data_IF_715818897695
#
_entry.id   IF_715818897695
#
_cell.length_a   1.000
_cell.length_b   1.000
_cell.length_c   1.000
_cell.angle_alpha   90.00
_cell.angle_beta   90.00
_cell.angle_gamma   90.00
#
_symmetry.space_group_name_H-M   'P 1'
#
loop_
_entity.id
_entity.type
_entity.pdbx_description
1 polymer ?
#
# COMPACT_ATOMS: atom_id res chain seq x y z
N UNK A 1 26.37 1.30 -10.88
CA UNK A 1 25.02 0.64 -11.09
C UNK A 1 23.79 1.83 -10.76
N UNK A 2 23.75 2.26 -9.74
CA UNK A 2 23.00 3.51 -9.18
C UNK A 2 22.72 4.35 -10.14
N UNK A 3 23.20 4.90 -11.06
CA UNK A 3 23.19 6.04 -12.34
C UNK A 3 21.96 5.21 -13.10
N UNK A 4 22.20 3.95 -13.51
CA UNK A 4 21.43 3.74 -14.53
C UNK A 4 19.56 3.00 -14.09
N UNK A 5 20.05 2.84 -12.38
CA UNK A 5 18.28 2.93 -11.83
C UNK A 5 18.05 4.41 -12.15
N UNK A 6 18.81 5.37 -11.89
CA UNK A 6 18.59 6.85 -11.56
C UNK A 6 17.74 7.29 -13.07
N UNK A 7 18.92 7.07 -14.04
CA UNK A 7 18.09 6.87 -15.32
C UNK A 7 16.76 6.03 -15.34
N UNK A 8 16.63 5.09 -15.41
CA UNK A 8 15.53 3.99 -15.63
C UNK A 8 14.45 4.63 -15.33
N UNK A 9 14.10 4.72 -13.69
CA UNK A 9 13.01 5.34 -13.32
C UNK A 9 12.52 6.15 -12.92
N UNK A 10 13.68 6.98 -13.33
CA UNK A 10 13.53 8.56 -13.28
C UNK A 10 12.79 9.29 -14.61
N UNK A 11 13.65 8.34 -15.88
CA UNK A 11 13.31 8.61 -17.07
C UNK A 11 11.66 7.72 -17.27
N UNK A 12 11.51 6.24 -16.79
CA UNK A 12 9.95 6.04 -16.57
C UNK A 12 8.80 6.79 -15.60
N UNK A 13 9.37 7.65 -14.69
CA UNK A 13 8.34 8.46 -13.81
C UNK A 13 8.10 9.98 -15.09
N UNK A 14 9.32 10.40 -15.47
CA UNK A 14 8.96 11.80 -16.10
C UNK A 14 8.20 11.26 -17.16
N UNK A 15 8.14 10.32 -18.29
CA UNK A 15 7.43 9.67 -19.12
C UNK A 15 5.86 9.97 -18.74
N UNK A 16 5.97 9.17 -17.41
CA UNK A 16 4.61 9.21 -17.16
C UNK A 16 3.93 10.58 -16.61
N UNK A 17 5.00 11.47 -16.22
CA UNK A 17 4.35 12.85 -15.84
C UNK A 17 4.14 13.94 -17.31
N UNK A 18 4.72 13.19 -17.76
CA UNK A 18 4.58 13.76 -19.67
C UNK A 18 3.51 13.97 -19.74
N UNK A 19 3.30 12.71 -20.26
CA UNK A 19 1.97 11.67 -20.46
C UNK A 19 0.96 12.03 -19.86
N UNK A 20 0.77 11.98 -17.85
CA UNK A 20 -0.10 12.38 -17.92
C UNK A 20 -0.78 13.98 -18.04
N UNK A 21 0.07 15.12 -18.06
CA UNK A 21 -0.14 16.26 -18.48
C UNK A 21 -0.67 16.40 -19.85
N UNK A 22 -0.48 15.48 -20.58
CA UNK A 22 -0.66 15.70 -22.03
C UNK A 22 -2.17 15.11 -22.22
N UNK A 23 -2.36 14.05 -21.41
CA UNK A 23 -3.59 13.25 -21.28
C UNK A 23 -4.93 13.71 -20.73
N UNK A 24 -4.58 14.10 -19.72
CA UNK A 24 -5.82 14.59 -18.47
C UNK A 24 -6.29 15.69 -18.53
N UNK A 25 -7.40 15.59 -18.56
CA UNK A 25 -8.17 16.35 -18.70
C UNK A 25 -8.71 17.64 -17.98
N UNK A 26 -7.62 17.40 -16.20
CA UNK A 26 -7.62 18.53 -15.44
C UNK A 26 -6.19 18.47 -14.64
N UNK A 27 -5.07 19.02 -14.12
CA UNK A 27 -4.25 19.17 -13.49
C UNK A 27 -4.64 18.55 -11.95
N UNK A 28 -5.81 17.98 -11.78
CA UNK A 28 -6.26 17.54 -9.94
C UNK A 28 -5.57 16.46 -9.92
N UNK A 29 -4.85 15.42 -11.37
CA UNK A 29 -3.82 14.26 -10.84
C UNK A 29 -2.62 14.74 -9.74
N UNK A 30 -2.45 16.06 -9.97
CA UNK A 30 -1.25 16.05 -8.76
C UNK A 30 -2.05 16.51 -7.39
N UNK A 31 -2.69 16.45 -7.06
CA UNK A 31 -3.60 16.76 -6.10
C UNK A 31 -2.95 15.27 -4.83
N UNK A 32 -3.33 14.53 -4.97
CA UNK A 32 -2.43 12.84 -4.07
C UNK A 32 -1.35 13.20 -3.81
N UNK A 33 -0.64 13.52 -5.26
CA UNK A 33 1.42 13.77 -4.68
C UNK A 33 1.06 14.64 -4.05
N UNK A 34 1.25 15.82 -4.12
CA UNK A 34 1.10 17.07 -3.40
C UNK A 34 1.09 16.56 -1.61
N UNK A 35 -0.63 15.83 -1.67
CA UNK A 35 -1.14 15.59 -0.45
C UNK A 35 -0.07 14.47 -0.06
N UNK A 36 0.32 13.87 -0.74
CA UNK A 36 1.51 13.03 -0.39
C UNK A 36 2.71 13.31 0.51
N UNK A 37 3.24 14.83 -0.01
CA UNK A 37 4.21 15.25 -0.34
C UNK A 37 5.03 15.30 1.31
N UNK A 38 4.10 15.69 2.44
CA UNK A 38 4.67 15.20 3.69
C UNK A 38 4.91 14.21 4.21
N UNK A 39 4.67 12.91 3.71
CA UNK A 39 4.50 11.19 3.51
C UNK A 39 5.93 11.29 3.17
N UNK A 40 6.35 11.55 1.77
CA UNK A 40 7.31 11.66 0.98
C UNK A 40 8.72 12.23 1.73
N UNK A 41 8.63 13.33 2.30
CA UNK A 41 9.73 13.89 3.40
C UNK A 41 9.83 13.41 4.02
N UNK A 42 9.03 12.47 5.51
CA UNK A 42 8.99 11.91 6.23
C UNK A 42 10.25 10.69 5.90
N UNK A 43 10.25 9.87 4.99
CA UNK A 43 11.17 8.60 4.41
C UNK A 43 12.10 9.49 3.95
N UNK A 44 12.28 10.26 3.32
CA UNK A 44 13.45 11.11 2.51
C UNK A 44 14.43 11.90 3.95
N UNK A 45 13.78 12.32 4.70
CA UNK A 45 14.67 12.88 6.10
C UNK A 45 15.68 11.76 6.59
N UNK A 46 14.47 10.80 7.22
CA UNK A 46 15.31 9.37 7.55
C UNK A 46 16.08 8.35 6.71
N UNK A 47 16.13 8.83 5.34
CA UNK A 47 16.97 7.80 4.33
C UNK A 47 18.20 8.98 4.45
N UNK A 48 17.98 9.82 4.80
CA UNK A 48 18.99 11.11 4.95
C UNK A 48 20.27 10.57 5.63
N UNK A 49 19.03 10.18 7.48
CA UNK A 49 19.99 9.84 8.32
C UNK A 49 20.24 8.66 8.12
N UNK A 50 20.25 7.86 7.61
CA UNK A 50 20.60 6.41 7.51
C UNK A 50 19.54 5.81 8.34
N UNK A 51 17.70 5.99 8.39
CA UNK A 51 17.07 5.59 9.36
C UNK A 51 15.60 4.93 8.46
N UNK A 52 15.90 4.50 7.38
CA UNK A 52 15.00 4.44 6.50
C UNK A 52 14.05 2.98 6.88
N UNK A 53 14.85 2.07 7.53
CA UNK A 53 14.20 0.54 7.96
C UNK A 53 13.62 1.42 9.72
N UNK A 54 13.12 2.32 10.00
CA UNK A 54 12.43 2.59 11.09
C UNK A 54 10.72 2.68 10.40
N UNK A 55 9.51 1.64 11.55
CA UNK A 55 8.76 2.11 11.22
C UNK A 55 7.47 3.25 10.81
N UNK A 56 7.89 4.36 11.46
CA UNK A 56 7.46 5.20 10.58
C UNK A 56 8.41 5.88 9.09
N UNK A 57 9.27 5.82 8.70
CA UNK A 57 9.16 6.35 7.53
C UNK A 57 8.90 4.99 6.72
N UNK A 58 9.27 3.83 6.97
CA UNK A 58 9.26 2.46 6.18
C UNK A 58 7.47 2.80 5.63
N UNK A 59 6.25 3.08 6.60
CA UNK A 59 4.97 3.44 6.76
C UNK A 59 4.36 4.57 6.34
N UNK A 60 5.39 5.35 6.25
CA UNK A 60 5.08 7.66 5.49
C UNK A 60 5.60 7.21 4.09
N UNK A 61 6.30 6.27 3.66
CA UNK A 61 7.36 6.67 2.33
C UNK A 61 5.93 5.20 1.72
N UNK A 62 5.71 4.17 2.08
CA UNK A 62 4.83 2.99 1.42
C UNK A 62 3.51 4.11 1.20
N UNK A 63 2.59 4.45 2.29
CA UNK A 63 1.35 5.54 2.03
C UNK A 63 1.88 6.37 0.75
N UNK A 64 2.91 7.35 0.87
CA UNK A 64 2.88 8.21 0.07
C UNK A 64 3.13 7.71 -1.80
N UNK A 65 3.74 6.50 -1.66
CA UNK A 65 4.04 5.68 -3.17
C UNK A 65 2.88 5.60 -3.58
N UNK A 66 1.71 4.81 -2.00
CA UNK A 66 0.50 4.72 -2.83
C UNK A 66 -0.01 5.63 -3.82
N UNK A 67 -0.02 6.84 -2.98
CA UNK A 67 -0.74 8.19 -3.81
C UNK A 67 -0.87 8.34 -5.56
N UNK A 68 0.46 7.31 -6.25
CA UNK A 68 0.36 7.53 -7.43
C UNK A 68 -0.87 6.59 -8.14
N UNK A 69 -1.61 5.68 -7.11
CA UNK A 69 -2.53 5.32 -7.86
C UNK A 69 -3.96 5.35 -7.99
N UNK A 70 -3.68 7.02 -6.85
CA UNK A 70 -5.42 8.15 -6.63
C UNK A 70 -4.82 8.98 -7.86
N UNK A 71 -3.75 8.83 -8.52
CA UNK A 71 -2.82 10.25 -9.77
C UNK A 71 -3.00 9.92 -10.39
N UNK A 72 -2.75 8.49 -10.91
CA UNK A 72 -3.50 7.70 -12.20
C UNK A 72 -4.96 7.53 -12.69
N UNK A 73 -6.04 7.28 -11.54
CA UNK A 73 -6.85 7.33 -11.38
C UNK A 73 -7.73 8.69 -11.83
N UNK A 74 -7.61 9.86 -10.88
CA UNK A 74 -7.81 11.41 -11.49
C UNK A 74 -6.75 11.43 -12.82
N UNK A 75 -6.06 11.41 -13.23
CA UNK A 75 -5.67 11.46 -14.44
C UNK A 75 -6.23 10.57 -15.76
N UNK A 76 -6.81 9.61 -15.40
CA UNK A 76 -7.70 8.70 -15.83
C UNK A 76 -9.21 8.96 -15.95
N UNK A 77 -9.98 10.22 -15.69
CA UNK A 77 -10.85 10.89 -15.59
C UNK A 77 -12.04 10.06 -14.15
N UNK A 78 -11.60 9.54 -13.62
CA UNK A 78 -12.13 9.02 -12.20
C UNK A 78 -12.33 10.16 -11.50
N UNK A 79 -13.66 10.32 -10.99
CA UNK A 79 -14.34 11.17 -9.56
C UNK A 79 -13.59 11.36 -8.26
N UNK A 80 -13.16 12.39 -7.76
CA UNK A 80 -12.03 12.47 -6.68
C UNK A 80 -12.34 11.48 -5.58
N UNK A 81 -14.16 11.02 -4.85
CA UNK A 81 -14.09 9.97 -4.04
C UNK A 81 -13.38 8.66 -4.70
N UNK A 82 -13.51 8.49 -6.08
CA UNK A 82 -13.50 7.34 -6.26
C UNK A 82 -11.61 6.79 -6.24
N UNK A 83 -10.98 7.83 -6.60
CA UNK A 83 -9.60 8.01 -6.57
C UNK A 83 -8.81 8.02 -5.42
N UNK A 84 -9.27 8.68 -4.57
CA UNK A 84 -8.67 8.57 -2.76
C UNK A 84 -9.18 7.38 -2.46
N UNK A 85 -10.58 6.60 -2.62
CA UNK A 85 -10.56 5.88 -1.84
C UNK A 85 -9.59 4.32 -2.57
N UNK A 86 -9.22 4.55 -3.54
CA UNK A 86 -7.91 3.78 -3.92
C UNK A 86 -6.36 3.43 -3.02
N UNK A 87 -6.40 5.20 -2.61
CA UNK A 87 -5.17 5.75 -2.13
C UNK A 87 -5.72 5.12 -0.49
N UNK A 88 -6.77 4.91 -0.36
CA UNK A 88 -7.30 4.74 1.24
C UNK A 88 -7.29 3.14 1.13
N UNK A 89 -7.68 2.31 0.34
CA UNK A 89 -7.57 0.60 0.63
C UNK A 89 -5.86 0.38 0.62
N UNK A 90 -5.16 0.99 -0.11
CA UNK A 90 -3.87 1.01 -0.61
C UNK A 90 -3.12 1.18 1.12
N UNK A 91 -3.38 2.23 1.48
CA UNK A 91 -2.87 2.35 2.83
C UNK A 91 -3.57 1.51 3.60
N UNK A 92 -4.64 1.50 3.97
CA UNK A 92 -5.25 0.82 4.75
C UNK A 92 -5.03 -1.13 4.20
N UNK A 93 -4.24 -1.60 3.09
CA UNK A 93 -3.44 -2.57 3.06
C UNK A 93 -2.40 -2.75 3.68
N UNK A 94 -1.10 -1.35 3.52
CA UNK A 94 0.03 -1.28 3.75
C UNK A 94 0.23 -0.97 5.54
N UNK A 95 -0.40 -0.18 6.24
CA UNK A 95 0.04 -0.51 7.81
C UNK A 95 0.18 -1.66 8.28
N UNK A 96 -1.27 -2.34 8.37
CA UNK A 96 -1.00 -3.94 8.80
C UNK A 96 0.05 -4.71 7.89
N UNK A 97 0.33 -4.73 6.54
CA UNK A 97 1.32 -5.71 6.31
C UNK A 97 2.51 -5.30 6.74
N UNK A 98 2.86 -4.10 7.25
CA UNK A 98 4.20 -3.55 7.14
C UNK A 98 4.52 -4.15 8.92
N UNK A 99 3.36 -4.31 9.60
CA UNK A 99 3.02 -4.41 10.69
C UNK A 99 3.27 -6.10 11.36
N UNK A 100 2.71 -6.32 10.22
CA UNK A 100 2.88 -8.28 10.69
C UNK A 100 4.61 -8.78 10.17
N UNK A 101 5.09 -8.14 8.90
CA UNK A 101 6.26 -8.44 8.40
C UNK A 101 7.08 -8.61 9.43
N UNK A 102 6.96 -7.02 10.26
CA UNK A 102 8.11 -6.55 11.19
C UNK A 102 7.66 -7.47 12.48
N UNK A 103 6.64 -7.76 13.10
CA UNK A 103 6.41 -8.81 13.94
C UNK A 103 6.68 -10.11 13.71
N UNK A 104 6.44 -10.68 12.56
CA UNK A 104 7.08 -12.14 11.48
C UNK A 104 8.75 -12.27 11.90
N UNK A 105 9.51 -10.98 11.54
CA UNK A 105 10.87 -10.64 11.36
C UNK A 105 11.51 -10.82 13.41
N UNK A 106 10.94 -10.00 13.77
CA UNK A 106 11.26 -10.07 15.07
C UNK A 106 11.08 -11.33 15.66
N UNK A 107 9.91 -12.54 15.94
CA UNK A 107 9.87 -13.68 16.42
C UNK A 107 10.95 -14.72 15.53
N UNK A 108 10.80 -14.55 14.32
CA UNK A 108 12.45 -14.98 13.37
C UNK A 108 13.53 -14.94 14.44
N UNK A 109 14.02 -13.66 14.71
CA UNK A 109 14.99 -13.55 15.27
C UNK A 109 14.83 -13.86 16.76
N UNK A 110 14.06 -14.55 17.66
CA UNK A 110 13.62 -14.81 18.73
C UNK A 110 13.01 -13.79 19.58
N UNK A 111 12.70 -12.65 19.41
CA UNK A 111 12.44 -11.43 19.92
C UNK A 111 10.82 -11.53 20.41
N UNK A 112 10.17 -11.34 21.13
CA UNK A 112 8.70 -11.02 21.45
C UNK A 112 7.95 -10.46 20.33
N UNK A 113 6.88 -10.69 20.08
CA UNK A 113 6.09 -9.73 19.13
C UNK A 113 5.00 -9.90 19.66
N UNK A 114 4.00 -8.76 19.70
CA UNK A 114 2.27 -8.98 20.06
C UNK A 114 1.42 -8.53 18.43
N UNK A 115 1.22 -10.20 18.77
CA UNK A 115 -0.51 -10.41 17.83
C UNK A 115 -0.89 -9.65 17.69
N UNK A 116 -1.59 -9.34 18.75
CA UNK A 116 -2.98 -8.15 19.10
C UNK A 116 -2.41 -6.98 18.44
N UNK A 117 -1.57 -5.98 18.74
CA UNK A 117 -1.13 -5.17 17.74
C UNK A 117 -1.83 -5.30 16.14
N UNK A 118 -1.08 -6.40 15.19
CA UNK A 118 -1.12 -7.00 13.87
C UNK A 118 -2.48 -7.33 13.69
N UNK A 119 -3.25 -8.07 14.82
CA UNK A 119 -4.53 -8.56 14.48
C UNK A 119 -5.46 -6.72 14.53
N UNK A 120 -5.25 -5.98 15.42
CA UNK A 120 -5.65 -4.92 15.51
C UNK A 120 -5.53 -4.20 14.47
N UNK A 121 -4.85 -3.85 13.93
CA UNK A 121 -4.34 -3.18 12.37
C UNK A 121 -5.46 -3.58 11.27
N UNK A 122 -5.22 -5.05 11.24
CA UNK A 122 -5.98 -5.37 10.03
C UNK A 122 -7.55 -5.49 10.38
N UNK A 123 -7.96 -5.59 11.66
CA UNK A 123 -9.54 -5.52 11.60
C UNK A 123 -9.77 -4.00 11.50
N UNK A 124 -9.17 -2.88 12.13
CA UNK A 124 -9.05 -1.23 11.59
C UNK A 124 -9.03 -1.19 10.05
N UNK A 125 -8.34 -1.78 9.15
CA UNK A 125 -7.81 -1.62 8.28
C UNK A 125 -9.55 -2.63 7.24
N UNK A 126 -9.85 -3.25 8.52
CA UNK A 126 -10.75 -4.31 7.51
C UNK A 126 -12.35 -3.26 7.42
N UNK A 127 -12.26 -2.77 8.28
CA UNK A 127 -13.66 -1.58 8.68
C UNK A 127 -13.13 -0.22 7.72
N UNK A 128 -12.30 0.10 7.57
CA UNK A 128 -12.43 1.21 7.24
C UNK A 128 -12.55 0.62 5.48
N UNK A 129 -12.04 -0.64 4.80
CA UNK A 129 -12.96 -0.94 3.37
C UNK A 129 -13.71 -1.31 3.25
N UNK A 130 -14.59 -1.99 4.31
CA UNK A 130 -15.84 -1.95 4.49
C UNK A 130 -16.74 -0.97 4.68
N UNK A 131 -16.62 0.44 5.47
CA UNK A 131 -17.44 1.66 5.29
C UNK A 131 -17.38 2.22 4.02
N UNK A 132 -15.77 1.89 3.07
CA UNK A 132 -15.83 2.34 1.82
C UNK A 132 -16.97 1.60 1.04
N UNK A 133 -16.78 -0.03 0.76
CA UNK A 133 -18.18 -0.59 0.26
C UNK A 133 -19.45 0.18 0.68
N UNK A 134 -19.55 0.36 1.82
CA UNK A 134 -21.10 0.68 1.88
C UNK A 134 -21.75 2.52 1.23
N UNK A 135 -20.19 2.92 1.05
CA UNK A 135 -20.21 4.48 0.54
C UNK A 135 -20.47 4.24 -1.06
N UNK A 136 -20.65 2.79 -1.39
CA UNK A 136 -19.73 2.50 -2.79
C UNK A 136 -19.32 3.34 -3.51
N UNK A 137 -18.00 3.60 -3.12
CA UNK A 137 -16.96 3.86 -2.94
C UNK A 137 -15.63 2.74 -3.54
N UNK A 138 -15.95 1.72 -3.83
CA UNK A 138 -14.73 0.53 -4.18
C UNK A 138 -15.99 -0.69 -3.88
N UNK A 139 -15.88 -1.72 -4.96
CA UNK A 139 -16.32 -2.60 -4.96
C UNK A 139 -16.35 -3.68 -3.73
N UNK A 140 -17.01 -4.78 -3.85
CA UNK A 140 -17.40 -5.84 -2.55
C UNK A 140 -15.80 -6.57 -2.90
N UNK A 141 -15.61 -7.72 -3.55
CA UNK A 141 -13.80 -7.97 -3.32
C UNK A 141 -12.74 -7.47 -2.87
N UNK A 142 -12.71 -5.91 -2.36
CA UNK A 142 -11.60 -5.27 -1.87
C UNK A 142 -11.85 -5.94 0.09
N UNK A 143 -13.25 -5.95 0.34
CA UNK A 143 -13.19 -6.60 1.42
C UNK A 143 -13.17 -7.89 1.69
N UNK A 144 -13.33 -9.05 0.98
CA UNK A 144 -12.41 -10.19 0.43
C UNK A 144 -11.09 -10.30 0.54
N UNK A 145 -10.43 -9.58 0.03
CA UNK A 145 -9.23 -9.14 0.23
C UNK A 145 -8.93 -8.89 1.35
N UNK A 146 -9.43 -8.01 1.75
CA UNK A 146 -9.29 -7.04 3.48
C UNK A 146 -9.00 -8.59 4.77
N UNK A 147 -9.95 -9.40 4.29
CA UNK A 147 -10.57 -10.59 4.94
C UNK A 147 -9.55 -11.47 5.18
N UNK A 148 -8.60 -11.55 3.57
CA UNK A 148 -8.35 -13.31 3.73
C UNK A 148 -6.87 -12.49 4.39
N UNK A 149 -6.39 -11.32 4.35
CA UNK A 149 -5.07 -10.61 5.13
C UNK A 149 -5.09 -10.88 6.61
N UNK A 150 -6.25 -10.21 6.79
CA UNK A 150 -7.01 -10.33 8.66
C UNK A 150 -6.69 -12.00 9.31
N UNK A 151 -7.41 -12.71 8.07
CA UNK A 151 -7.47 -14.41 8.81
C UNK A 151 -6.09 -14.90 8.78
N UNK A 152 -5.04 -14.66 7.73
CA UNK A 152 -4.31 -14.87 7.58
C UNK A 152 -2.80 -14.22 8.72
N UNK A 153 -3.49 -13.12 9.04
CA UNK A 153 -2.63 -12.40 10.27
C UNK A 153 -3.18 -13.26 11.53
N UNK A 154 -4.17 -13.72 12.06
CA UNK A 154 -4.42 -14.53 12.98
C UNK A 154 -4.38 -15.69 13.08
N UNK A 155 -4.10 -16.41 11.81
CA UNK A 155 -3.30 -18.01 11.45
C UNK A 155 -1.87 -17.76 11.64
N UNK A 156 -1.46 -16.64 11.15
CA UNK A 156 0.34 -16.35 10.92
C UNK A 156 0.93 -16.12 12.25
N UNK A 157 0.48 -16.35 13.51
CA UNK A 157 0.49 -16.22 14.33
C UNK A 157 0.94 -17.71 15.58
N UNK A 158 0.61 -18.83 14.91
CA UNK A 158 0.38 -20.09 15.59
C UNK A 158 1.16 -20.78 14.37
N UNK A 159 1.84 -20.58 13.50
CA UNK A 159 2.71 -21.64 12.77
C UNK A 159 4.32 -21.00 13.31
N UNK A 160 4.54 -21.74 14.21
CA UNK A 160 6.06 -21.63 14.35
C UNK A 160 7.12 -21.75 13.18
N UNK A 161 6.55 -22.16 12.08
CA UNK A 161 7.82 -22.67 11.12
C UNK A 161 8.57 -21.43 10.73
N UNK A 162 9.94 -21.97 10.67
CA UNK A 162 10.97 -20.69 10.46
C UNK A 162 10.30 -20.67 8.92
N UNK A 163 9.61 -19.47 8.22
CA UNK A 163 9.55 -18.63 7.13
C UNK A 163 10.88 -18.05 7.04
N UNK A 164 11.64 -18.07 5.86
CA UNK A 164 12.60 -17.05 5.51
C UNK A 164 12.41 -15.55 5.20
N UNK A 165 12.70 -14.85 5.28
CA UNK A 165 12.49 -13.19 5.10
C UNK A 165 11.44 -13.13 3.57
N UNK A 166 12.72 -13.41 2.68
CA UNK A 166 12.62 -13.97 1.37
C UNK A 166 10.84 -14.39 0.90
N UNK A 167 10.71 -15.54 1.27
CA UNK A 167 9.58 -16.40 1.65
C UNK A 167 7.93 -15.27 1.52
N UNK A 168 8.10 -14.61 3.07
CA UNK A 168 6.87 -13.70 3.68
C UNK A 168 7.00 -12.54 2.29
N UNK A 169 8.22 -11.81 2.37
CA UNK A 169 8.28 -11.05 1.05
C UNK A 169 7.39 -11.15 -0.59
N UNK A 170 8.02 -12.60 -0.91
CA UNK A 170 7.06 -12.79 -1.98
C UNK A 170 5.90 -12.97 -1.50
N UNK A 171 5.27 -13.97 -0.92
CA UNK A 171 3.88 -13.88 0.15
C UNK A 171 3.07 -12.22 -0.19
N UNK A 172 3.16 -11.37 0.68
CA UNK A 172 3.46 -10.06 0.50
C UNK A 172 2.92 -9.54 -0.74
N UNK A 173 3.51 -9.78 -1.83
CA UNK A 173 3.40 -9.18 -3.21
C UNK A 173 2.38 -10.22 -3.86
N UNK A 174 2.43 -11.08 -3.60
CA UNK A 174 1.38 -12.30 -4.08
C UNK A 174 0.06 -11.88 -3.68
N UNK A 175 -0.26 -11.62 -2.26
CA UNK A 175 -1.29 -11.15 -1.53
C UNK A 175 -1.79 -9.41 -2.45
N UNK A 176 -1.04 -9.07 -2.60
CA UNK A 176 -1.16 -7.59 -3.42
C UNK A 176 -1.77 -7.50 -4.62
N UNK A 177 -0.75 -8.50 -5.56
CA UNK A 177 -1.23 -8.34 -7.01
C UNK A 177 -2.60 -9.19 -6.74
N UNK A 178 -2.90 -9.95 -5.88
CA UNK A 178 -4.58 -10.30 -5.88
C UNK A 178 -5.22 -9.07 -5.59
N UNK A 179 -5.23 -8.81 -4.29
CA UNK A 179 -5.90 -7.57 -3.47
C UNK A 179 -6.05 -6.07 -5.05
N UNK A 180 -5.34 -6.01 -5.51
CA UNK A 180 -5.52 -5.24 -7.03
C UNK A 180 -5.90 -5.66 -7.94
N UNK A 181 -6.00 -7.07 -8.25
CA UNK A 181 -6.87 -7.55 -9.62
C UNK A 181 -8.39 -7.70 -9.41
N UNK A 182 -8.18 -8.06 -7.69
CA UNK A 182 -9.97 -8.35 -7.31
C UNK A 182 -10.60 -6.72 -6.78
N UNK A 183 -9.68 -5.86 -6.85
CA UNK A 183 -10.41 -4.86 -7.17
C UNK A 183 -10.67 -4.25 -8.36
N UNK A 184 -9.64 -4.14 -8.70
CA UNK A 184 -10.26 -3.57 -10.63
C UNK A 184 -11.27 -5.04 -11.24
N UNK A 185 -11.44 -6.07 -11.15
CA UNK A 185 -12.24 -7.20 -11.72
C UNK A 185 -13.23 -6.93 -11.14
N UNK A 186 -13.67 -6.06 -10.05
CA UNK A 186 -15.22 -5.73 -9.28
C UNK A 186 -15.18 -4.39 -9.94
N UNK A 187 -14.59 -3.37 -10.23
CA UNK A 187 -14.59 -2.13 -11.45
C UNK A 187 -14.82 -2.71 -12.39
N UNK A 188 -14.37 -3.43 -13.10
CA UNK A 188 -14.59 -4.15 -14.51
C UNK A 188 -16.29 -4.89 -14.73
N UNK A 189 -16.35 -5.87 -13.76
CA UNK A 189 -17.28 -6.83 -13.97
C UNK A 189 -18.42 -6.44 -12.71
N UNK A 190 -18.54 -5.96 -12.02
CA UNK A 190 -19.60 -5.58 -10.80
C UNK A 190 -20.47 -3.72 -10.63
#
# INVERSE_FOLDING_TARGET
MAERFVILYGGIATLGLVAAFKTAASGEFLLPLVLAAPLASIQLIYDTKGRSRELLPEVAGSIAMASVAASLALAGGWSRPLAFSLWLVLAARIVPTILFVRARLRLLRGHAASAAWVILAHSAATAVVLALVRMRLVPMPAVAASLVLLLRAAFGFTERRPITAKRVGLRELGFGAITVFAVAAGYLFG
#
